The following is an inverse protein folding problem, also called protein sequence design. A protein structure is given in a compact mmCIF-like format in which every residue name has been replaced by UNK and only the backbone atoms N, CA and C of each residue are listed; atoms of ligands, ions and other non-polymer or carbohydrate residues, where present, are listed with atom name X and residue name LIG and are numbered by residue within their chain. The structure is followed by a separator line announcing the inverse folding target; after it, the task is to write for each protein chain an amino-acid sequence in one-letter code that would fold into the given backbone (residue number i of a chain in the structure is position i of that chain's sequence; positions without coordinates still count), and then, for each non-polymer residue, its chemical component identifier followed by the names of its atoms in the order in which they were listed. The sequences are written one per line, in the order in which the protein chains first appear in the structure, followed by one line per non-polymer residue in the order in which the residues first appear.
data_IF_405358628037
#
_entry.id   IF_405358628037
#
_cell.length_a   1.000
_cell.length_b   1.000
_cell.length_c   1.000
_cell.angle_alpha   90.00
_cell.angle_beta   90.00
_cell.angle_gamma   90.00
#
_symmetry.space_group_name_H-M   'P 1'
#
loop_
_entity.id
_entity.type
_entity.pdbx_description
1 polymer ?
#
# COMPACT_ATOMS: atom_id res chain seq x y z
N UNK A 1 37.25 2.78 15.83
CA UNK A 1 36.04 3.10 15.53
C UNK A 1 35.15 2.67 14.62
N UNK A 2 34.27 1.73 14.78
CA UNK A 2 33.80 1.35 13.85
C UNK A 2 32.63 2.10 13.06
N UNK A 3 32.66 2.74 11.98
CA UNK A 3 31.95 2.79 10.92
C UNK A 3 30.60 2.45 11.18
N UNK A 4 29.18 3.53 12.08
CA UNK A 4 28.44 2.99 11.72
C UNK A 4 27.29 3.51 10.34
N UNK A 5 28.03 2.27 9.61
CA UNK A 5 27.32 1.88 8.16
C UNK A 5 26.03 1.97 8.13
N UNK A 6 25.05 3.14 7.74
CA UNK A 6 23.51 2.93 8.03
C UNK A 6 23.06 2.34 6.88
N UNK A 7 21.94 1.58 6.22
CA UNK A 7 21.35 1.23 5.16
C UNK A 7 20.61 2.42 4.46
N UNK A 8 21.38 2.86 3.67
CA UNK A 8 20.89 4.12 2.65
C UNK A 8 19.20 3.86 2.20
N UNK A 9 19.75 3.23 1.28
CA UNK A 9 18.10 1.88 0.64
C UNK A 9 17.80 0.75 0.99
N UNK A 10 16.47 0.52 0.56
CA UNK A 10 15.84 -0.52 0.73
C UNK A 10 15.05 -1.03 -0.05
N UNK A 11 15.61 -2.40 -0.48
CA UNK A 11 14.94 -2.84 -1.84
C UNK A 11 14.07 -4.28 -1.24
N UNK A 12 13.00 -3.99 -1.85
CA UNK A 12 11.75 -5.14 -1.50
C UNK A 12 11.36 -5.74 -3.00
N UNK A 13 11.96 -6.91 -3.30
CA UNK A 13 11.44 -7.61 -4.19
C UNK A 13 10.22 -9.08 -4.05
N UNK A 14 9.37 -9.04 -4.70
CA UNK A 14 8.38 -10.26 -4.26
C UNK A 14 9.21 -11.07 -5.59
N UNK A 15 8.62 -12.73 -5.48
CA UNK A 15 8.78 -13.59 -6.76
C UNK A 15 7.91 -14.10 -6.93
N UNK A 16 6.85 -14.39 -6.36
CA UNK A 16 5.56 -15.55 -6.66
C UNK A 16 4.29 -14.63 -5.96
N UNK A 17 4.08 -15.09 -4.96
CA UNK A 17 2.70 -14.64 -4.41
C UNK A 17 2.83 -13.12 -4.00
N UNK A 18 1.25 -12.65 -4.00
CA UNK A 18 1.15 -11.66 -3.35
C UNK A 18 1.71 -10.85 -2.10
N UNK A 19 2.26 -9.65 -1.27
CA UNK A 19 2.64 -9.77 -0.36
C UNK A 19 1.82 -8.00 0.32
N UNK A 20 1.18 -8.02 0.92
CA UNK A 20 0.63 -6.58 1.26
C UNK A 20 1.69 -6.20 2.88
N UNK A 21 2.71 -4.71 2.41
CA UNK A 21 3.09 -4.31 3.54
C UNK A 21 3.01 -3.41 4.24
N UNK A 22 2.58 -3.31 4.95
CA UNK A 22 1.71 -2.02 6.19
C UNK A 22 2.90 -1.10 6.74
N UNK A 23 4.11 -1.75 7.04
CA UNK A 23 4.92 -0.77 7.75
C UNK A 23 6.44 -1.32 7.22
N UNK A 24 7.38 -0.64 7.35
CA UNK A 24 8.72 -1.21 7.04
C UNK A 24 9.74 -0.52 8.46
N UNK A 25 10.28 -0.61 9.77
CA UNK A 25 10.76 -0.01 10.22
C UNK A 25 12.38 -0.64 10.31
N UNK A 26 13.36 0.33 10.14
CA UNK A 26 15.01 0.27 10.32
C UNK A 26 15.57 0.72 11.57
N UNK A 27 16.10 0.24 12.44
CA UNK A 27 17.06 0.42 13.59
C UNK A 27 18.45 0.86 12.85
N UNK A 28 19.18 2.10 13.60
CA UNK A 28 20.34 2.11 13.79
C UNK A 28 21.15 0.96 15.09
N UNK A 29 21.90 0.15 14.43
CA UNK A 29 22.77 -0.49 15.19
C UNK A 29 23.16 -0.49 16.14
N UNK A 30 23.69 1.35 16.03
CA UNK A 30 24.47 2.07 17.79
C UNK A 30 22.95 2.29 18.63
N UNK A 31 21.66 2.41 18.33
CA UNK A 31 20.74 2.74 19.35
C UNK A 31 19.96 3.52 19.65
N UNK A 32 21.01 4.42 19.79
CA UNK A 32 20.84 6.10 20.23
C UNK A 32 19.62 7.27 19.20
N UNK A 33 19.40 6.10 18.03
CA UNK A 33 18.59 7.13 17.07
C UNK A 33 17.39 6.53 17.14
N UNK A 34 16.47 7.63 16.91
CA UNK A 34 14.86 7.04 16.23
C UNK A 34 15.05 6.35 14.33
N UNK A 35 13.71 5.07 14.77
CA UNK A 35 13.48 4.59 13.87
C UNK A 35 13.60 4.92 12.53
N UNK A 36 14.03 4.79 11.44
CA UNK A 36 13.26 4.85 10.09
C UNK A 36 11.85 4.21 9.84
N UNK A 37 11.15 4.51 9.82
CA UNK A 37 9.39 4.21 9.69
C UNK A 37 8.93 4.33 8.10
N UNK A 38 8.78 3.47 6.99
CA UNK A 38 7.86 3.49 5.76
C UNK A 38 6.72 3.25 6.33
N UNK A 39 5.68 3.76 5.92
CA UNK A 39 4.30 3.06 6.20
C UNK A 39 3.79 3.19 4.69
N UNK A 40 2.75 1.98 4.75
CA UNK A 40 1.99 1.79 3.41
C UNK A 40 1.16 2.71 2.93
N UNK A 41 0.65 3.56 3.83
CA UNK A 41 -0.09 5.30 3.25
C UNK A 41 0.77 5.60 2.51
N UNK A 42 1.97 5.68 2.23
CA UNK A 42 2.69 6.36 1.33
C UNK A 42 2.37 5.95 -0.27
N UNK A 43 2.30 4.20 -0.14
CA UNK A 43 2.14 3.71 -1.40
C UNK A 43 0.61 4.01 -1.80
N UNK A 44 -0.47 4.11 -0.97
CA UNK A 44 -1.20 4.27 -0.83
C UNK A 44 -1.67 6.05 -1.52
N UNK A 45 -0.92 6.47 -1.28
CA UNK A 45 -1.25 8.27 -1.33
C UNK A 45 -0.75 8.59 -2.81
N UNK A 46 0.45 7.03 -3.29
CA UNK A 46 1.11 7.67 -4.37
C UNK A 46 0.53 6.18 -5.75
N UNK A 47 -0.76 6.38 -5.22
CA UNK A 47 -1.67 5.41 -6.59
C UNK A 47 -1.45 4.04 -6.48
N UNK A 48 -0.76 3.66 -5.59
CA UNK A 48 -0.41 1.99 -5.19
C UNK A 48 -1.35 0.87 -4.89
N UNK A 49 -1.75 -0.12 -5.50
CA UNK A 49 -3.17 -1.12 -4.91
C UNK A 49 -2.71 -1.06 -3.24
N UNK A 50 -3.91 -1.27 -2.79
CA UNK A 50 -3.64 -0.93 -0.84
C UNK A 50 -4.59 -1.89 -0.36
N UNK A 51 -4.80 -2.47 0.70
CA UNK A 51 -5.79 -2.60 1.52
C UNK A 51 -5.78 -1.35 2.88
N UNK A 52 -6.48 -1.71 4.14
CA UNK A 52 -6.69 -1.55 5.23
C UNK A 52 -5.36 -2.80 5.94
N UNK A 53 -4.47 -2.14 6.84
CA UNK A 53 -3.84 -3.03 7.63
C UNK A 53 -4.31 -2.88 8.97
N UNK A 54 -4.05 -5.05 9.46
CA UNK A 54 -4.72 -5.88 10.45
C UNK A 54 -4.27 -5.12 11.67
N UNK A 55 -2.87 -4.76 11.45
CA UNK A 55 -1.97 -4.36 13.19
C UNK A 55 -1.99 -2.58 13.10
N UNK A 56 -2.32 -2.69 14.59
CA UNK A 56 -1.94 -1.14 14.71
C UNK A 56 -0.52 -0.89 15.18
N UNK A 57 -0.06 0.64 14.91
CA UNK A 57 1.34 0.58 15.50
C UNK A 57 1.32 2.05 16.06
N UNK A 58 1.85 2.56 17.12
CA UNK A 58 2.08 3.76 18.01
C UNK A 58 2.65 5.18 17.52
N UNK A 59 1.46 5.56 16.75
CA UNK A 59 1.69 7.17 15.51
C UNK A 59 2.21 8.03 16.38
N UNK A 60 2.95 7.84 17.40
CA UNK A 60 3.50 8.80 18.24
C UNK A 60 2.90 9.90 19.34
N UNK A 61 1.58 9.63 19.36
CA UNK A 61 1.09 10.25 20.33
C UNK A 61 -0.06 9.63 21.66
N UNK A 62 0.20 8.40 21.84
CA UNK A 62 -0.52 7.52 22.08
C UNK A 62 -1.38 7.04 21.31
N UNK A 63 -1.98 6.91 20.19
CA UNK A 63 -2.80 6.87 19.37
C UNK A 63 -2.53 6.00 18.72
N UNK A 64 -3.22 4.48 18.74
CA UNK A 64 -3.19 3.83 17.81
C UNK A 64 -3.43 3.98 16.30
N UNK A 65 -2.49 3.62 15.61
CA UNK A 65 -2.90 4.12 13.95
C UNK A 65 -2.38 2.50 13.30
N UNK A 66 -3.75 2.22 12.71
CA UNK A 66 -3.21 1.04 11.92
C UNK A 66 -3.06 1.53 10.09
N UNK A 67 -1.66 1.29 9.95
CA UNK A 67 -1.59 1.72 8.45
C UNK A 67 -1.84 1.21 7.42
N UNK A 68 -2.66 1.82 6.26
CA UNK A 68 -2.95 1.16 5.04
C UNK A 68 -1.47 -0.12 4.78
N UNK A 69 -1.58 -1.07 3.80
CA UNK A 69 -0.76 -1.90 3.29
C UNK A 69 -1.17 -1.55 2.10
N UNK A 70 0.56 -2.07 1.44
CA UNK A 70 0.48 -1.88 -0.26
C UNK A 70 0.95 -2.76 -0.55
N UNK A 71 0.45 -3.25 -1.43
CA UNK A 71 0.48 -4.59 -2.08
C UNK A 71 1.94 -4.79 -3.20
N UNK A 72 2.60 -5.51 -3.05
CA UNK A 72 3.54 -6.30 -3.63
C UNK A 72 3.49 -8.05 -4.52
N UNK A 73 3.32 -7.49 -5.59
CA UNK A 73 3.37 -9.19 -6.56
C UNK A 73 3.36 -9.39 -7.63
N UNK A 74 4.27 -10.22 -7.34
CA UNK A 74 5.56 -10.60 -8.70
C UNK A 74 5.00 -11.31 -9.83
N UNK A 75 4.38 -12.22 -9.57
CA UNK A 75 3.92 -13.02 -10.61
C UNK A 75 2.88 -12.76 -11.85
N UNK A 76 2.50 -11.62 -11.24
CA UNK A 76 1.29 -10.39 -12.23
C UNK A 76 0.10 -11.63 -12.53
N UNK A 77 0.33 -13.17 -12.24
CA UNK A 77 0.17 -14.54 -12.42
C UNK A 77 -1.61 -14.52 -13.30
N UNK A 78 -1.17 -14.71 -14.55
CA UNK A 78 -2.97 -13.82 -15.66
C UNK A 78 -3.40 -13.00 -15.22
N UNK A 79 -3.20 -12.56 -13.58
CA UNK A 79 -4.05 -11.54 -12.88
C UNK A 79 -3.63 -10.52 -12.33
N UNK A 80 -2.93 -8.90 -13.26
CA UNK A 80 -2.98 -8.03 -13.49
C UNK A 80 -3.88 -7.39 -14.89
N UNK A 81 -4.83 -6.92 -13.69
CA UNK A 81 -5.24 -6.25 -15.07
C UNK A 81 -4.74 -5.29 -15.86
N UNK A 82 -5.06 -5.27 -17.29
CA UNK A 82 -4.60 -3.96 -18.44
C UNK A 82 -5.68 -2.67 -17.79
N UNK A 83 -6.62 -2.86 -16.33
CA UNK A 83 -6.67 -1.82 -16.10
C UNK A 83 -5.75 -0.87 -15.63
N UNK A 84 -5.64 0.24 -15.99
CA UNK A 84 -4.10 1.40 -15.86
C UNK A 84 -4.04 1.83 -14.28
N UNK A 85 -4.95 1.75 -13.12
CA UNK A 85 -5.18 2.37 -12.17
C UNK A 85 -5.02 1.46 -11.38
N UNK A 86 -4.64 0.03 -11.04
CA UNK A 86 -4.16 -0.34 -9.81
C UNK A 86 -3.25 -1.39 -10.81
N UNK A 87 -1.77 -1.65 -10.45
CA UNK A 87 -0.53 -2.38 -10.53
C UNK A 87 -0.66 -2.90 -9.38
N UNK A 88 -0.27 -3.90 -8.98
CA UNK A 88 0.58 -4.66 -7.93
C UNK A 88 2.28 -4.15 -8.30
N UNK A 89 2.85 -3.85 -7.54
CA UNK A 89 4.41 -3.86 -7.63
C UNK A 89 5.31 -4.77 -7.76
N UNK A 90 6.35 -5.42 -8.59
CA UNK A 90 7.16 -6.44 -8.33
C UNK A 90 7.80 -5.74 -6.85
N UNK A 91 8.74 -4.53 -7.19
CA UNK A 91 9.57 -4.70 -6.47
C UNK A 91 8.92 -2.57 -6.00
N UNK A 92 9.61 -2.90 -4.23
CA UNK A 92 10.06 -1.21 -4.14
C UNK A 92 11.30 -1.27 -3.52
N UNK A 93 11.95 0.23 -3.95
CA UNK A 93 13.44 0.95 -2.84
C UNK A 93 12.73 2.01 -2.51
N UNK A 94 13.17 1.87 -1.49
CA UNK A 94 12.85 2.66 -0.52
C UNK A 94 13.93 3.78 -0.14
N UNK A 95 14.45 5.08 -0.24
CA UNK A 95 15.17 6.03 0.67
C UNK A 95 15.23 5.94 2.36
N UNK A 96 15.88 5.40 2.98
CA UNK A 96 15.47 5.33 4.51
C UNK A 96 15.49 6.62 4.78
N UNK A 97 16.83 7.55 4.48
CA UNK A 97 16.81 8.78 5.25
C UNK A 97 15.95 9.79 4.73
N UNK A 98 14.83 9.45 3.91
CA UNK A 98 13.65 10.01 3.72
C UNK A 98 12.35 9.91 4.75
N UNK A 99 12.62 8.86 5.46
CA UNK A 99 11.96 8.92 6.35
C UNK A 99 12.34 8.30 7.84
N UNK A 100 13.53 9.19 8.22
CA UNK A 100 13.84 9.41 9.26
C UNK A 100 13.51 10.82 9.99
N UNK A 101 13.22 11.10 11.12
CA UNK A 101 13.26 12.03 11.63
C UNK A 101 13.64 13.30 11.00
N UNK A 102 12.90 14.11 10.61
CA UNK A 102 13.76 15.16 10.13
C UNK A 102 13.75 16.37 10.54
N UNK A 103 13.96 16.15 11.76
CA UNK A 103 13.74 17.35 12.91
C UNK A 103 12.81 18.20 12.93
N UNK A 104 11.80 17.74 12.37
CA UNK A 104 10.17 18.31 12.65
C UNK A 104 9.93 19.60 11.12
N UNK A 105 10.94 18.99 10.17
CA UNK A 105 10.24 19.35 8.69
C UNK A 105 9.26 18.17 8.54
N UNK A 106 8.07 18.94 8.23
CA UNK A 106 6.98 18.88 7.47
C UNK A 106 7.38 18.79 5.70
N UNK A 107 7.39 17.23 5.42
CA UNK A 107 7.62 16.84 3.71
C UNK A 107 6.40 17.18 3.02
N UNK A 108 6.33 17.60 1.83
CA UNK A 108 4.74 17.06 0.97
C UNK A 108 4.46 15.69 0.36
N UNK A 109 3.45 15.18 -0.31
CA UNK A 109 3.25 14.12 -0.48
C UNK A 109 4.58 13.54 -1.63
N UNK A 110 4.47 14.83 -2.61
CA UNK A 110 5.85 14.70 -3.80
C UNK A 110 6.68 13.94 -3.32
N UNK A 111 7.32 14.65 -2.26
CA UNK A 111 8.95 14.17 -1.96
C UNK A 111 8.72 12.52 -1.59
N UNK A 112 7.56 12.42 -0.72
CA UNK A 112 7.56 10.52 -0.23
C UNK A 112 7.03 9.57 -1.57
N UNK A 113 6.23 10.35 -2.40
CA UNK A 113 6.66 9.48 -3.60
C UNK A 113 7.69 9.53 -4.52
N UNK A 114 8.02 10.72 -4.20
CA UNK A 114 9.69 10.51 -5.05
C UNK A 114 10.77 9.67 -4.14
N UNK A 115 10.44 9.51 -3.38
CA UNK A 115 11.75 8.45 -2.13
C UNK A 115 11.43 7.30 -1.77
N UNK A 116 10.10 7.07 -2.73
CA UNK A 116 9.51 5.52 -2.85
C UNK A 116 9.58 5.23 -4.04
N UNK A 117 10.53 4.77 -4.57
CA UNK A 117 10.47 4.36 -6.14
C UNK A 117 9.59 2.57 -6.41
N UNK A 118 8.18 2.86 -7.06
CA UNK A 118 7.76 1.03 -7.25
C UNK A 118 8.07 1.13 -8.77
N UNK A 119 8.18 -0.18 -9.06
CA UNK A 119 8.10 -0.86 -10.56
C UNK A 119 7.70 -2.09 -10.31
N UNK A 120 6.95 -2.01 -11.90
CA UNK A 120 6.02 -3.19 -12.33
C UNK A 120 6.48 -4.17 -13.11
N UNK A 121 8.13 -3.90 -13.73
CA UNK A 121 8.61 -4.89 -14.68
C UNK A 121 9.53 -5.40 -14.44
N UNK A 122 10.15 -6.33 -15.25
CA UNK A 122 11.07 -7.47 -14.74
C UNK A 122 12.27 -6.33 -15.41
N UNK A 123 11.77 -5.55 -16.54
CA UNK A 123 12.29 -5.02 -17.72
C UNK A 123 12.63 -3.70 -17.13
N UNK A 124 11.79 -2.70 -16.19
CA UNK A 124 13.10 -1.87 -15.22
C UNK A 124 13.39 -2.21 -13.57
N UNK A 125 14.62 -2.76 -14.16
CA UNK A 125 15.35 -3.15 -12.57
C UNK A 125 15.52 -1.55 -11.65
N UNK A 126 14.91 -1.74 -10.55
CA UNK A 126 14.64 -0.67 -9.44
C UNK A 126 16.13 0.03 -8.98
N UNK A 127 17.69 -1.78 -9.25
CA UNK A 127 18.83 -1.67 -8.61
C UNK A 127 19.45 -0.01 -9.65
N UNK A 128 19.37 0.60 -10.86
CA UNK A 128 19.43 1.87 -11.22
C UNK A 128 18.94 3.01 -11.13
N UNK A 129 17.59 2.78 -10.29
CA UNK A 129 17.10 3.99 -10.13
C UNK A 129 17.39 4.30 -8.51
N UNK A 130 17.64 5.99 -8.09
CA UNK A 130 17.90 6.60 -6.87
C UNK A 130 16.57 6.93 -6.72
N UNK A 131 16.49 6.89 -5.42
CA UNK A 131 14.77 7.20 -4.82
C UNK A 131 15.04 8.45 -4.39
N UNK A 132 14.56 9.75 -4.12
CA UNK A 132 14.97 11.23 -4.00
C UNK A 132 14.83 11.09 -2.51
N UNK A 133 15.68 11.60 -1.98
CA UNK A 133 15.74 11.95 -0.23
C UNK A 133 16.88 12.57 0.08
N UNK A 134 17.59 12.79 1.41
CA UNK A 134 18.77 12.66 1.82
C UNK A 134 19.94 11.93 1.27
N UNK A 135 21.00 12.45 0.79
CA UNK A 135 22.13 11.83 0.26
C UNK A 135 23.36 11.76 1.20
N UNK A 136 24.16 11.27 2.07
CA UNK A 136 25.10 11.14 2.66
C UNK A 136 26.30 11.56 1.62
N UNK A 137 26.67 12.27 1.24
CA UNK A 137 28.07 12.31 -0.02
C UNK A 137 29.53 13.21 0.88
N UNK A 138 30.15 12.55 1.33
CA UNK A 138 31.98 12.74 2.15
C UNK A 138 31.11 13.55 3.47
N UNK A 139 30.13 12.82 4.09
CA UNK A 139 30.12 13.04 5.23
C UNK A 139 28.84 14.49 5.60
N UNK A 140 28.31 14.93 4.06
CA UNK A 140 27.38 15.53 4.56
C UNK A 140 26.00 15.46 4.10
N UNK A 141 24.95 15.77 4.24
CA UNK A 141 24.13 15.74 4.07
C UNK A 141 23.29 17.12 2.50
N UNK A 142 23.62 16.26 2.03
CA UNK A 142 22.79 16.86 0.41
C UNK A 142 21.02 16.72 0.03
N UNK A 143 20.76 17.41 -0.16
CA UNK A 143 19.28 16.71 -0.50
C UNK A 143 19.58 16.73 -2.26
N UNK A 144 19.20 15.30 -2.34
CA UNK A 144 19.05 15.10 -4.01
C UNK A 144 17.60 15.20 -4.62
N UNK A 145 17.32 16.18 -5.45
CA UNK A 145 16.01 16.43 -6.14
C UNK A 145 15.63 15.12 -6.84
N UNK A 146 16.51 14.31 -7.14
CA UNK A 146 15.92 12.93 -8.12
C UNK A 146 16.13 13.39 -9.00
N UNK A 147 16.21 12.25 -10.58
CA UNK A 147 15.78 12.62 -11.55
C UNK A 147 14.43 12.82 -11.50
N UNK A 148 13.83 13.90 -12.61
CA UNK A 148 12.50 14.29 -12.65
C UNK A 148 11.87 12.28 -12.61
N UNK A 149 10.73 12.21 -11.60
CA UNK A 149 9.42 11.05 -11.98
C UNK A 149 9.21 11.37 -13.67
N UNK A 150 9.83 10.63 -14.26
CA UNK A 150 8.93 10.19 -15.97
C UNK A 150 7.48 9.89 -15.52
N UNK A 151 6.38 10.58 -15.75
CA UNK A 151 4.95 10.72 -15.26
C UNK A 151 4.71 9.35 -16.00
N UNK A 152 4.14 8.10 -15.57
CA UNK A 152 3.78 7.25 -16.10
C UNK A 152 3.67 7.11 -17.81
N UNK A 153 4.22 5.84 -18.24
CA UNK A 153 3.82 5.70 -19.91
C UNK A 153 2.47 5.39 -19.82
N UNK A 154 1.61 6.44 -20.10
CA UNK A 154 0.64 6.26 -20.39
C UNK A 154 0.50 5.42 -21.65
N UNK A 155 0.63 3.90 -21.65
CA UNK A 155 0.19 3.39 -22.73
C UNK A 155 -1.35 3.58 -22.75
N UNK A 156 -1.70 4.16 -24.49
CA UNK A 156 -3.07 4.68 -24.50
C UNK A 156 -3.74 3.55 -25.32
N UNK A 157 -4.71 3.59 -24.90
CA UNK A 157 -6.31 2.79 -25.51
C UNK A 157 -6.19 1.63 -26.47
N UNK A 158 -6.86 0.71 -25.69
CA UNK A 158 -8.22 0.62 -26.13
C UNK A 158 -9.29 -0.29 -25.10
N UNK A 159 -10.18 -0.03 -24.63
CA UNK A 159 -10.95 -0.76 -24.02
C UNK A 159 -11.93 -1.89 -24.61
N UNK A 160 -10.91 -2.92 -24.07
CA UNK A 160 -11.54 -4.22 -24.36
C UNK A 160 -11.90 -5.12 -22.79
N UNK A 161 -13.07 -5.55 -22.35
CA UNK A 161 -13.62 -6.04 -21.22
C UNK A 161 -12.56 -7.34 -21.12
N UNK A 162 -11.44 -7.54 -20.10
CA UNK A 162 -10.91 -8.47 -20.56
C UNK A 162 -11.47 -9.70 -19.59
N UNK A 163 -11.17 -10.91 -19.72
CA UNK A 163 -11.98 -11.91 -19.21
C UNK A 163 -11.78 -11.70 -17.02
N UNK A 164 -12.74 -12.47 -16.51
CA UNK A 164 -12.44 -12.22 -15.16
C UNK A 164 -11.61 -13.06 -14.83
N UNK A 165 -10.45 -12.27 -14.25
CA UNK A 165 -9.64 -13.05 -13.17
C UNK A 165 -9.76 -13.90 -12.39
N UNK A 166 -8.72 -14.54 -11.87
CA UNK A 166 -8.94 -15.43 -10.44
C UNK A 166 -8.52 -14.41 -9.54
N UNK A 167 -8.87 -14.81 -7.60
CA UNK A 167 -8.59 -14.23 -6.76
C UNK A 167 -7.04 -15.05 -6.51
N UNK A 168 -5.82 -14.35 -5.89
CA UNK A 168 -5.37 -15.43 -5.14
C UNK A 168 -6.00 -15.97 -4.40
N UNK A 169 -5.45 -17.65 -4.31
CA UNK A 169 -6.44 -18.81 -2.99
C UNK A 169 -6.33 -17.71 -1.56
N UNK A 170 -5.59 -17.24 -1.68
CA UNK A 170 -5.79 -16.85 -0.01
C UNK A 170 -6.48 -15.07 0.43
N UNK A 171 -6.55 -14.66 -1.18
CA UNK A 171 -7.67 -13.68 -0.83
C UNK A 171 -9.25 -13.79 -1.22
N UNK A 172 -9.05 -14.78 -1.90
CA UNK A 172 -10.43 -15.12 -2.18
C UNK A 172 -11.09 -15.68 -1.09
N UNK A 173 -10.11 -16.54 -0.28
CA UNK A 173 -10.82 -17.42 0.93
C UNK A 173 -10.92 -16.73 1.88
N UNK A 174 -10.02 -15.47 2.36
CA UNK A 174 -10.11 -14.76 3.14
C UNK A 174 -11.35 -13.30 3.62
N UNK A 175 -11.74 -13.60 4.96
CA UNK A 175 -12.81 -12.15 5.11
C UNK A 175 -12.21 -11.54 6.43
N UNK A 176 -11.81 -9.94 6.12
CA UNK A 176 -11.30 -9.20 6.89
C UNK A 176 -12.57 -8.48 7.88
N UNK A 177 -13.28 -8.79 9.26
CA UNK A 177 -14.25 -8.53 9.70
C UNK A 177 -12.99 -7.45 10.76
N UNK A 178 -14.01 -6.17 10.58
CA UNK A 178 -13.49 -5.18 11.56
C UNK A 178 -14.17 -4.05 12.45
N UNK A 179 -14.03 -4.02 13.34
CA UNK A 179 -14.97 -3.15 14.46
C UNK A 179 -14.07 -1.14 14.78
N UNK A 180 -12.56 -1.28 14.35
CA UNK A 180 -12.47 0.47 13.97
C UNK A 180 -13.05 1.44 13.03
N UNK A 181 -13.63 2.49 13.92
CA UNK A 181 -14.93 3.45 13.55
C UNK A 181 -13.76 4.02 12.07
N UNK A 182 -12.56 3.52 11.65
CA UNK A 182 -11.29 4.99 11.17
C UNK A 182 -11.60 3.83 9.67
N UNK A 183 -11.94 3.05 9.86
CA UNK A 183 -11.67 1.37 8.78
C UNK A 183 -12.67 1.44 8.12
N UNK A 184 -13.46 2.68 7.14
CA UNK A 184 -14.39 2.32 6.15
C UNK A 184 -14.76 1.21 5.09
N UNK A 185 -15.70 0.40 4.61
CA UNK A 185 -15.94 -0.32 3.78
C UNK A 185 -16.37 0.81 3.18
N UNK A 186 -17.18 1.88 2.81
CA UNK A 186 -17.57 2.58 1.47
C UNK A 186 -15.89 2.96 0.96
N UNK A 187 -15.46 3.42 1.89
CA UNK A 187 -13.69 4.10 1.54
C UNK A 187 -13.19 2.98 0.85
N UNK A 188 -12.96 1.96 1.06
CA UNK A 188 -12.57 0.71 0.57
C UNK A 188 -12.95 0.59 -0.35
N UNK A 189 -14.23 0.36 -1.14
CA UNK A 189 -14.96 0.13 -2.03
C UNK A 189 -14.85 1.24 -3.17
N UNK A 190 -14.73 2.77 -2.54
CA UNK A 190 -14.96 3.12 -3.43
C UNK A 190 -13.78 3.44 -4.28
N UNK A 191 -12.17 3.32 -3.50
CA UNK A 191 -11.16 3.75 -3.96
C UNK A 191 -10.85 3.12 -5.09
N UNK A 192 -10.23 3.25 -6.26
CA UNK A 192 -9.91 2.98 -7.28
C UNK A 192 -8.59 1.98 -7.69
N UNK A 193 -8.11 1.96 -6.12
CA UNK A 193 -6.68 1.23 -6.26
C UNK A 193 -6.69 0.36 -4.95
N UNK A 194 -8.04 0.03 -4.53
CA UNK A 194 -8.41 -1.23 -3.18
C UNK A 194 -8.43 -2.33 -3.78
N UNK A 195 -7.41 -3.41 -3.13
CA UNK A 195 -7.91 -4.59 -3.55
C UNK A 195 -7.37 -5.69 -2.56
N UNK A 196 -7.98 -6.84 -2.53
CA UNK A 196 -7.47 -7.79 -1.15
C UNK A 196 -8.95 -8.63 -1.20
N UNK A 197 -8.48 -9.13 0.28
CA UNK A 197 -9.37 -9.69 1.28
C UNK A 197 -10.77 -9.06 0.70
N UNK A 198 -11.69 -9.93 0.72
CA UNK A 198 -13.11 -8.69 1.43
C UNK A 198 -13.36 -8.26 2.71
N UNK A 199 -13.86 -7.37 2.79
CA UNK A 199 -14.08 -6.31 3.62
C UNK A 199 -15.08 -6.14 4.75
N UNK A 200 -15.31 -5.89 5.94
CA UNK A 200 -16.55 -6.14 6.66
C UNK A 200 -16.43 -4.70 7.81
N UNK A 201 -17.24 -3.76 7.64
CA UNK A 201 -16.88 -3.08 8.83
C UNK A 201 -18.15 -2.83 10.08
N UNK A 202 -17.59 -3.51 10.79
CA UNK A 202 -18.89 -3.62 11.58
C UNK A 202 -19.68 -2.34 12.11
N UNK A 203 -18.78 -1.24 12.45
CA UNK A 203 -19.07 0.33 12.80
C UNK A 203 -20.13 0.63 11.66
N UNK A 204 -19.74 0.39 10.39
CA UNK A 204 -20.50 0.57 9.35
C UNK A 204 -22.14 0.03 9.45
N UNK A 205 -22.08 -1.47 9.34
CA UNK A 205 -22.83 -2.38 9.13
C UNK A 205 -22.32 -3.04 7.57
N UNK A 206 -21.93 -2.85 6.67
CA UNK A 206 -21.48 -2.47 5.75
C UNK A 206 -20.12 -3.63 5.19
N UNK A 207 -20.37 -4.25 4.18
CA UNK A 207 -19.69 -5.14 3.50
C UNK A 207 -18.95 -4.74 1.82
N UNK A 208 -17.68 -4.57 1.44
CA UNK A 208 -16.84 -4.22 0.78
C UNK A 208 -16.21 -5.64 -0.13
N UNK A 209 -17.71 -6.18 -1.25
CA UNK A 209 -16.62 -7.15 -2.04
C UNK A 209 -15.13 -6.47 -2.95
N UNK A 210 -13.79 -6.57 -2.75
CA UNK A 210 -12.67 -5.66 -3.12
C UNK A 210 -12.59 -6.55 -4.52
N UNK A 211 -12.95 -6.98 -5.39
CA UNK A 211 -12.06 -8.05 -6.59
C UNK A 211 -13.25 -7.46 -7.67
N UNK A 212 -14.35 -7.04 -7.89
CA UNK A 212 -15.27 -7.02 -8.84
C UNK A 212 -16.22 -7.67 -8.69
N UNK A 213 -16.97 -6.97 -9.80
CA UNK A 213 -17.47 -5.35 -9.52
C UNK A 213 -17.73 -5.07 -8.01
N UNK A 214 -16.65 -4.04 -7.63
CA UNK A 214 -16.96 -3.72 -6.18
C UNK A 214 -18.32 -2.90 -6.00
N UNK A 215 -18.27 -3.60 -4.96
CA UNK A 215 -20.01 -3.41 -4.73
C UNK A 215 -20.09 -3.24 -2.65
N UNK A 216 -20.88 -2.31 -2.66
CA UNK A 216 -20.92 -2.28 -1.22
C UNK A 216 -22.23 -2.96 -0.88
N UNK A 217 -22.48 -3.89 0.26
CA UNK A 217 -23.42 -4.60 0.45
C UNK A 217 -24.02 -4.74 2.35
N UNK A 218 -24.99 -4.05 2.58
CA UNK A 218 -25.65 -4.17 3.94
C UNK A 218 -25.28 -5.56 4.57
N UNK A 219 -24.75 -5.67 5.88
CA UNK A 219 -24.72 -7.41 6.37
C UNK A 219 -25.39 -7.00 7.60
N UNK A 220 -26.93 -7.52 7.85
CA UNK A 220 -27.56 -7.97 8.83
C UNK A 220 -26.76 -9.26 9.64
N UNK A 221 -26.92 -8.56 10.97
CA UNK A 221 -26.39 -9.68 11.72
C UNK A 221 -27.81 -10.24 12.25
N UNK A 222 -28.08 -11.92 12.11
CA UNK A 222 -28.72 -12.60 12.23
C UNK A 222 -28.73 -12.68 13.48
N UNK A 223 -30.12 -12.24 14.22
CA UNK A 223 -30.24 -12.69 15.77
C UNK A 223 -31.90 -13.02 15.24
N UNK A 224 -31.72 -14.65 15.72
CA UNK A 224 -32.53 -15.76 15.57
C UNK A 224 -33.79 -15.71 14.62
N UNK A 225 -33.79 -17.04 14.38
CA UNK A 225 -34.90 -18.00 13.96
C UNK A 225 -36.09 -17.52 12.75
N UNK A 226 -36.51 -16.18 12.49
CA UNK A 226 -37.64 -16.25 11.60
C UNK A 226 -37.51 -15.07 10.77
N UNK A 227 -37.07 -15.40 9.33
CA UNK A 227 -37.08 -14.45 8.16
C UNK A 227 -36.39 -14.19 7.20
N UNK A 228 -36.24 -14.52 6.03
CA UNK A 228 -35.22 -14.36 4.90
C UNK A 228 -34.58 -12.94 4.95
N UNK A 229 -33.83 -13.09 5.12
CA UNK A 229 -32.93 -11.98 4.26
C UNK A 229 -32.77 -11.59 2.87
N UNK A 230 -33.30 -10.41 2.69
CA UNK A 230 -33.12 -9.89 1.34
C UNK A 230 -31.45 -8.71 1.33
N UNK A 231 -30.52 -9.16 1.44
CA UNK A 231 -29.50 -8.41 0.94
C UNK A 231 -29.47 -7.35 -0.58
N UNK A 232 -29.75 -6.02 -0.38
CA UNK A 232 -29.84 -5.50 -1.87
C UNK A 232 -28.29 -4.83 -2.13
N UNK A 233 -28.08 -4.78 -2.58
CA UNK A 233 -26.84 -3.79 -2.95
C UNK A 233 -27.33 -2.72 -2.98
N UNK A 234 -25.90 -2.41 -2.38
CA UNK A 234 -25.96 -0.80 -2.33
C UNK A 234 -24.58 -0.02 -3.61
N UNK A 235 -24.81 1.06 -4.36
CA UNK A 235 -23.76 1.81 -4.92
C UNK A 235 -23.15 2.42 -4.09
N UNK A 236 -21.91 2.21 -3.69
CA UNK A 236 -20.83 2.97 -2.60
C UNK A 236 -21.32 4.89 -3.55
N UNK A 237 -21.73 5.21 -3.40
CA UNK A 237 -21.54 6.92 -3.86
C UNK A 237 -20.59 7.80 -2.73
#
# INVERSE_FOLDING_TARGET
MGESLQAQYLDVITSDDEVCISWIMAYEASGDKKPYTWLGDVGAACGQAWQYGLYTINGGNSQLYAPRCTWLDADHGEDIDKNPVAITNRQMKINMWAYADQGGRIMDLDYYCGSTIFSHDMDDPIPGRTPRGPQEIDGQLVVDTGAPNVPRSTSSQNGTVGPIRKRSPKSASELVVNSRPYQSAVKLCNSPTSRGSDFVSVDEGLFCVTWRPRRCIHFAVWIGRLGALILKPISCS
#
